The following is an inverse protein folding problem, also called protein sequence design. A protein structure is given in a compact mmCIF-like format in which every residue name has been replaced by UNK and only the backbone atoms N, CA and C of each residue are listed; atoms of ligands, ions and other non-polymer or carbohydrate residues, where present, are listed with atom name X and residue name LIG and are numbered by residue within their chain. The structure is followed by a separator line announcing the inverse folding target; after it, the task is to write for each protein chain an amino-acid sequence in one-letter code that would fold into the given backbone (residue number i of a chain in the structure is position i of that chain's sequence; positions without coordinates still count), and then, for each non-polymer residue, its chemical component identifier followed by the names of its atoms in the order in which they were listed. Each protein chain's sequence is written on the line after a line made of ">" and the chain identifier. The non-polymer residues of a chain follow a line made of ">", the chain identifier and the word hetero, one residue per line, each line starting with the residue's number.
data_IF_541149706405
#
_entry.id   IF_541149706405
#
_cell.length_a   1.000
_cell.length_b   1.000
_cell.length_c   1.000
_cell.angle_alpha   90.00
_cell.angle_beta   90.00
_cell.angle_gamma   90.00
#
_symmetry.space_group_name_H-M   'P 1'
#
loop_
_entity.id
_entity.type
_entity.pdbx_description
1 polymer ?
#
# COMPACT_ATOMS: atom_id res chain seq x y z
N UNK A 1 10.46 -10.70 -3.91
CA UNK A 1 9.71 -9.68 -3.45
C UNK A 1 10.08 -8.43 -4.01
N UNK A 2 9.38 -8.00 -4.94
CA UNK A 2 8.91 -7.12 -5.52
C UNK A 2 9.72 -6.85 -6.94
N UNK A 3 10.23 -5.70 -7.70
CA UNK A 3 11.07 -5.87 -8.44
C UNK A 3 12.70 -4.93 -7.50
N UNK A 4 14.03 -5.48 -7.65
CA UNK A 4 14.71 -5.07 -6.96
C UNK A 4 15.27 -3.66 -7.32
N UNK A 5 15.12 -3.30 -8.42
CA UNK A 5 15.15 -1.87 -8.95
C UNK A 5 14.13 -0.92 -8.74
N UNK A 6 12.88 -1.05 -8.19
CA UNK A 6 11.37 -0.79 -8.79
C UNK A 6 11.06 0.39 -8.24
N UNK A 7 11.71 0.54 -7.04
CA UNK A 7 11.61 2.30 -6.29
C UNK A 7 12.43 3.36 -6.84
N UNK A 8 13.42 2.94 -8.14
CA UNK A 8 14.22 3.83 -8.42
C UNK A 8 13.27 3.99 -9.84
N UNK A 9 12.89 3.11 -10.44
CA UNK A 9 11.85 3.37 -11.77
C UNK A 9 10.82 3.47 -11.80
N UNK A 10 9.94 3.43 -10.88
CA UNK A 10 8.34 3.69 -10.52
C UNK A 10 8.42 4.48 -9.90
N UNK A 11 7.87 5.53 -10.22
CA UNK A 11 7.43 7.30 -9.71
C UNK A 11 6.12 6.48 -8.31
N UNK A 12 5.95 7.06 -7.40
CA UNK A 12 5.01 7.24 -6.11
C UNK A 12 3.99 7.65 -6.74
N UNK A 13 2.94 6.57 -7.00
CA UNK A 13 1.49 7.31 -7.12
C UNK A 13 0.58 6.90 -5.20
N UNK A 14 -0.50 7.63 -5.59
CA UNK A 14 -1.64 7.37 -4.51
C UNK A 14 -2.57 7.36 -4.76
N UNK A 15 -3.95 7.27 -4.28
CA UNK A 15 -5.20 7.33 -4.47
C UNK A 15 -5.33 9.11 -4.72
N UNK A 16 -6.69 9.36 -6.01
CA UNK A 16 -6.76 10.57 -5.90
C UNK A 16 -7.88 11.05 -5.30
N UNK A 17 -8.95 11.87 -5.33
CA UNK A 17 -9.89 12.59 -5.07
C UNK A 17 -10.77 13.00 -5.88
N UNK A 18 -12.15 12.81 -6.00
CA UNK A 18 -12.71 13.61 -6.57
C UNK A 18 -13.05 15.21 -6.18
N UNK A 19 -12.85 16.29 -7.47
CA UNK A 19 -12.97 17.49 -7.17
C UNK A 19 -13.93 17.79 -5.91
N UNK A 20 -13.67 18.72 -4.94
CA UNK A 20 -14.50 19.40 -3.87
C UNK A 20 -16.11 20.09 -4.67
N UNK A 21 -16.23 20.50 -5.63
CA UNK A 21 -17.64 20.64 -6.16
C UNK A 21 -18.64 19.49 -6.36
N UNK A 22 -17.83 18.41 -6.33
CA UNK A 22 -18.50 17.25 -7.01
C UNK A 22 -18.72 16.41 -5.01
N UNK A 23 -17.94 16.40 -4.49
CA UNK A 23 -18.13 15.47 -3.21
C UNK A 23 -18.68 16.38 -2.38
N UNK A 24 -19.33 17.49 -2.32
CA UNK A 24 -19.94 18.43 -1.86
C UNK A 24 -21.46 18.12 -1.84
N UNK A 25 -21.94 17.36 -2.94
CA UNK A 25 -23.47 17.24 -3.42
C UNK A 25 -24.08 16.02 -2.59
N UNK A 26 -22.99 14.71 -2.34
CA UNK A 26 -23.42 13.43 -2.22
C UNK A 26 -22.73 13.03 -0.60
N UNK A 27 -22.95 12.05 0.31
CA UNK A 27 -22.25 11.03 1.08
C UNK A 27 -21.41 9.74 0.49
N UNK A 28 -21.63 9.54 -0.82
CA UNK A 28 -20.98 8.52 -1.82
C UNK A 28 -19.28 8.67 -1.24
N UNK A 29 -18.60 7.90 -1.48
CA UNK A 29 -17.23 7.26 -1.83
C UNK A 29 -16.41 8.34 -2.30
N UNK A 30 -15.72 9.07 -2.23
CA UNK A 30 -15.14 10.02 -3.25
C UNK A 30 -13.41 9.63 -3.53
N UNK A 31 -13.37 8.77 -2.81
CA UNK A 31 -11.58 8.62 -3.23
C UNK A 31 -11.67 7.72 -4.70
N UNK A 32 -10.84 7.67 -5.04
CA UNK A 32 -10.60 7.20 -6.61
C UNK A 32 -9.57 5.90 -6.55
N UNK A 33 -9.79 4.81 -6.52
CA UNK A 33 -8.87 3.92 -6.65
C UNK A 33 -8.20 4.13 -7.74
N UNK A 34 -6.88 3.62 -7.37
CA UNK A 34 -5.89 3.13 -8.63
C UNK A 34 -5.84 2.10 -9.56
N UNK A 35 -6.06 1.68 -10.43
CA UNK A 35 -6.05 0.43 -11.64
C UNK A 35 -5.51 -0.30 -11.23
N UNK A 36 -5.85 -2.10 -11.10
CA UNK A 36 -4.96 -2.69 -10.77
C UNK A 36 -3.89 -2.75 -11.22
N UNK A 37 -3.20 -2.09 -12.81
CA UNK A 37 -1.76 -2.52 -12.98
C UNK A 37 -1.13 -1.50 -12.12
N UNK A 38 -1.72 0.04 -11.89
CA UNK A 38 -1.10 0.96 -10.93
C UNK A 38 -0.75 0.13 -9.79
N UNK A 39 -1.88 -0.35 -8.99
CA UNK A 39 -1.10 -1.10 -7.61
C UNK A 39 0.03 -1.78 -7.89
N UNK A 40 -0.38 -3.15 -8.66
CA UNK A 40 0.82 -3.88 -9.21
C UNK A 40 2.27 -3.37 -9.15
N UNK A 41 2.26 -1.72 -10.35
CA UNK A 41 3.55 -0.93 -9.92
C UNK A 41 3.55 -0.58 -8.44
N UNK A 42 2.50 0.34 -8.19
CA UNK A 42 3.31 0.80 -6.49
C UNK A 42 3.90 -0.93 -5.34
N UNK A 43 2.97 -1.53 -5.95
CA UNK A 43 4.42 -3.16 -4.89
C UNK A 43 5.20 -3.46 -5.10
N UNK A 44 5.51 -3.08 -6.58
CA UNK A 44 7.31 -3.46 -7.08
C UNK A 44 8.11 -2.70 -6.37
N UNK A 45 7.55 -1.42 -6.13
CA UNK A 45 8.41 -0.46 -4.86
C UNK A 45 9.06 -0.74 -3.85
N UNK A 46 8.35 -1.90 -3.43
CA UNK A 46 9.28 -2.66 -1.99
C UNK A 46 11.05 -3.18 -2.43
N UNK A 47 11.31 -3.06 -0.99
CA UNK A 47 12.85 -2.60 -1.59
C UNK A 47 13.29 -4.19 -1.07
N UNK A 48 12.90 -5.09 -0.25
CA UNK A 48 13.57 -5.99 0.25
C UNK A 48 14.24 -5.85 1.67
N UNK A 49 14.06 -4.68 2.94
CA UNK A 49 14.84 -4.50 3.07
C UNK A 49 15.61 -5.06 4.32
N UNK A 50 15.25 -6.20 4.10
CA UNK A 50 16.17 -7.53 5.13
C UNK A 50 15.27 -7.62 6.83
N UNK A 51 15.24 -6.07 7.00
CA UNK A 51 14.75 -5.37 8.80
C UNK A 51 13.46 -4.59 8.05
N UNK A 52 12.48 -5.30 8.02
CA UNK A 52 11.05 -4.63 7.60
C UNK A 52 10.38 -3.68 8.73
N UNK A 53 10.88 -1.92 8.79
CA UNK A 53 10.52 -1.46 10.02
C UNK A 53 8.82 -1.24 9.64
N UNK A 54 8.36 -1.28 8.70
CA UNK A 54 7.13 -1.35 8.24
C UNK A 54 6.10 -2.23 8.73
N UNK A 55 6.61 -3.15 8.98
CA UNK A 55 5.87 -4.53 9.72
C UNK A 55 5.84 -4.27 11.50
N UNK A 56 7.15 -3.20 12.21
CA UNK A 56 7.16 -2.88 13.61
C UNK A 56 6.29 -1.09 13.44
N UNK A 57 6.32 -0.88 12.70
CA UNK A 57 5.07 0.90 12.64
C UNK A 57 3.96 0.28 12.32
N UNK A 58 3.26 -0.93 12.07
CA UNK A 58 2.22 -1.38 11.97
C UNK A 58 1.20 -1.63 13.42
N UNK A 59 0.46 -1.15 13.84
CA UNK A 59 -0.16 -1.80 15.51
C UNK A 59 -0.61 -3.01 15.10
N UNK A 60 -0.86 -4.25 14.12
CA UNK A 60 -1.54 -5.07 14.11
C UNK A 60 -0.41 -6.00 13.11
N UNK A 61 1.28 -5.67 13.07
CA UNK A 61 2.13 -6.03 12.34
C UNK A 61 1.80 -6.95 11.21
N UNK A 62 1.11 -5.99 10.52
CA UNK A 62 1.04 -6.87 9.23
C UNK A 62 2.63 -6.90 8.35
N UNK A 63 2.43 -8.16 8.08
CA UNK A 63 3.38 -9.18 6.83
C UNK A 63 3.36 -8.05 5.48
N UNK A 64 3.73 -7.18 5.79
CA UNK A 64 3.49 -5.78 4.78
C UNK A 64 4.38 -6.35 3.47
N UNK A 65 5.73 -6.88 3.24
CA UNK A 65 6.34 -7.42 1.85
C UNK A 65 6.20 -7.95 1.56
N UNK A 66 5.47 -9.30 2.21
CA UNK A 66 4.93 -10.54 1.92
C UNK A 66 3.60 -10.56 0.93
N UNK A 67 2.56 -9.55 1.47
CA UNK A 67 1.37 -9.68 0.41
C UNK A 67 1.65 -8.04 -0.90
N UNK A 68 2.67 -7.34 -0.78
CA UNK A 68 3.25 -6.62 -1.63
C UNK A 68 3.76 -7.22 -2.85
N UNK A 69 4.67 -8.33 -2.55
CA UNK A 69 5.19 -9.50 -3.35
C UNK A 69 4.12 -10.08 -4.36
N UNK A 70 2.96 -10.77 -3.37
CA UNK A 70 1.58 -11.56 -3.69
C UNK A 70 1.34 -10.54 -4.81
N UNK A 71 1.01 -9.20 -4.93
CA UNK A 71 0.43 -7.96 -5.66
C UNK A 71 1.08 -8.26 -6.90
N UNK A 72 2.26 -7.89 -6.21
CA UNK A 72 3.45 -7.70 -7.72
C UNK A 72 3.19 -8.95 -8.57
N UNK A 73 3.16 -10.13 -8.12
CA UNK A 73 3.12 -11.27 -8.88
C UNK A 73 1.89 -11.51 -9.60
N UNK A 74 0.78 -10.83 -9.10
CA UNK A 74 -0.22 -11.03 -9.90
C UNK A 74 -1.14 -11.70 -8.74
N UNK A 75 -0.63 -12.76 -7.52
CA UNK A 75 -1.88 -13.42 -6.46
C UNK A 75 -2.26 -12.63 -6.06
N UNK A 76 -3.56 -12.37 -6.20
CA UNK A 76 -4.58 -11.51 -5.40
C UNK A 76 -5.46 -12.00 -4.24
N UNK A 77 -5.52 -13.53 -4.71
CA UNK A 77 -6.13 -14.04 -3.35
C UNK A 77 -5.42 -14.20 -2.26
N UNK A 78 -4.18 -14.90 -2.77
CA UNK A 78 -2.95 -15.13 -1.73
C UNK A 78 -2.78 -14.34 -0.67
N UNK A 79 -2.30 -12.63 -1.83
CA UNK A 79 -2.42 -11.13 -1.09
C UNK A 79 -3.53 -10.77 0.07
N UNK A 80 -4.63 -11.29 -0.35
CA UNK A 80 -5.72 -10.85 0.40
C UNK A 80 -5.83 -11.83 1.54
N UNK A 81 -5.33 -12.95 1.55
CA UNK A 81 -5.41 -14.23 2.83
C UNK A 81 -4.13 -13.91 3.60
N UNK A 82 -2.96 -13.30 2.99
CA UNK A 82 -1.98 -13.27 3.94
C UNK A 82 -2.37 -11.84 4.72
N UNK A 83 -2.90 -10.74 3.83
CA UNK A 83 -3.11 -9.47 5.00
C UNK A 83 -4.18 -10.00 5.97
N UNK A 84 -5.20 -10.48 5.64
CA UNK A 84 -6.50 -10.94 6.91
C UNK A 84 -5.83 -11.54 7.58
N UNK A 85 -4.82 -12.54 7.78
CA UNK A 85 -4.24 -13.46 8.63
C UNK A 85 -3.56 -12.13 9.57
N UNK A 86 -3.66 -11.11 9.82
CA UNK A 86 -3.48 -10.65 11.54
C UNK A 86 -3.76 -9.24 10.93
N UNK A 87 -5.01 -8.89 9.87
CA UNK A 87 -5.60 -8.28 10.35
C UNK A 87 -6.92 -8.26 9.40
N UNK A 88 -8.60 -8.23 10.70
CA UNK A 88 -9.89 -8.64 10.59
C UNK A 88 -10.35 -7.77 9.57
N UNK A 89 -9.82 -6.38 9.73
CA UNK A 89 -11.10 -5.35 8.74
C UNK A 89 -9.74 -4.74 7.65
N UNK A 90 -9.19 -5.17 6.45
CA UNK A 90 -8.47 -4.76 5.82
C UNK A 90 -9.10 -3.75 5.17
N UNK A 91 -10.05 -3.71 4.19
CA UNK A 91 -11.29 -3.00 3.75
C UNK A 91 -11.11 -1.64 4.61
N UNK A 92 -11.20 -1.70 6.02
CA UNK A 92 -11.47 -0.47 6.60
C UNK A 92 -10.42 0.16 7.10
N UNK A 93 -9.32 -0.39 7.14
CA UNK A 93 -7.87 0.08 8.01
C UNK A 93 -7.05 0.93 6.83
N UNK A 94 -7.56 -0.14 5.61
CA UNK A 94 -6.74 0.40 4.00
C UNK A 94 -7.83 1.85 3.62
N UNK A 95 -9.00 2.36 4.02
CA UNK A 95 -9.31 3.49 3.89
C UNK A 95 -8.81 4.90 5.06
N UNK A 96 -9.66 4.17 6.20
CA UNK A 96 -9.09 5.39 7.18
C UNK A 96 -7.91 5.51 7.97
N UNK A 97 -6.87 4.08 8.10
CA UNK A 97 -5.40 4.13 8.60
C UNK A 97 -4.70 5.69 8.33
N UNK A 98 -3.93 6.01 9.45
CA UNK A 98 -3.05 7.01 9.44
C UNK A 98 -1.70 6.42 8.27
N UNK A 99 -1.61 5.11 8.41
CA UNK A 99 -0.48 4.72 7.47
C UNK A 99 1.04 5.12 8.23
N UNK A 100 0.92 4.24 9.59
CA UNK A 100 2.53 4.53 10.37
C UNK A 100 3.33 3.29 9.84
N UNK A 101 2.82 2.51 8.88
CA UNK A 101 3.61 1.88 8.56
C UNK A 101 4.24 2.64 7.38
N UNK A 102 3.66 3.41 6.53
CA UNK A 102 4.21 4.32 5.60
C UNK A 102 5.97 5.23 5.68
N UNK A 103 5.23 5.72 7.16
CA UNK A 103 6.23 6.83 8.06
C UNK A 103 7.33 5.85 8.50
N UNK A 104 7.19 4.53 8.95
CA UNK A 104 8.50 3.82 9.36
C UNK A 104 9.03 3.07 7.91
N UNK A 105 8.54 3.25 6.33
CA UNK A 105 9.10 2.54 5.23
C UNK A 105 10.69 2.88 5.59
N UNK A 106 11.59 1.59 5.38
CA UNK A 106 12.79 2.19 5.29
C UNK A 106 12.91 3.23 4.05
N UNK A 107 12.44 2.49 2.75
CA UNK A 107 12.71 3.83 1.58
C UNK A 107 12.28 5.54 1.91
N UNK A 108 11.29 5.62 3.22
CA UNK A 108 10.74 7.00 3.69
C UNK A 108 12.15 7.78 4.03
N UNK A 109 13.30 7.07 4.27
CA UNK A 109 14.65 7.93 5.04
C UNK A 109 15.15 8.69 4.02
N UNK A 110 15.24 8.03 2.53
CA UNK A 110 15.90 8.85 1.59
C UNK A 110 15.40 9.25 0.22
N UNK A 111 13.89 9.14 0.45
CA UNK A 111 13.07 9.06 -0.51
C UNK A 111 11.53 8.68 -0.24
N UNK A 112 10.69 8.75 -1.33
CA UNK A 112 9.05 8.65 -0.54
C UNK A 112 9.02 7.16 -0.64
N UNK A 113 8.06 7.07 0.25
CA UNK A 113 7.84 5.24 0.68
C UNK A 113 7.07 4.54 -0.41
N UNK A 114 7.44 3.25 0.01
CA UNK A 114 6.31 2.37 -0.61
C UNK A 114 4.33 2.97 0.12
N UNK A 115 3.69 3.40 -1.13
CA UNK A 115 1.89 3.28 -0.76
C UNK A 115 1.70 2.34 -0.36
N UNK A 116 1.88 1.84 1.10
CA UNK A 116 1.13 0.18 1.37
C UNK A 116 -0.07 0.51 1.78
N UNK A 117 -0.27 1.94 2.04
CA UNK A 117 -1.95 1.67 2.45
C UNK A 117 -2.91 1.40 0.73
N UNK A 118 -2.26 1.98 -0.03
CA UNK A 118 -2.98 1.79 -1.14
C UNK A 118 -3.37 0.21 -2.25
N UNK A 119 -1.87 -0.51 -1.36
CA UNK A 119 -2.00 -1.98 -2.19
C UNK A 119 -2.27 -2.96 -0.83
#
# INVERSE_FOLDING_TARGET
>A
MGKVTGFLEIERQDRTYLPASDRILNFKEFVIPLDEPSVSKQAARCMDCGIPYCHTGCPVNNQIPDWNDLVYSGRWEEAASNLHSTNNFPEVTGRICPAPCEASCTLNLEDVPVTIKTI
#
